data_IF_081943734896
#
_entry.id   IF_081943734896
#
_cell.length_a   1.000
_cell.length_b   1.000
_cell.length_c   1.000
_cell.angle_alpha   90.00
_cell.angle_beta   90.00
_cell.angle_gamma   90.00
#
_symmetry.space_group_name_H-M   'P 1'
#
loop_
_entity.id
_entity.type
_entity.pdbx_description
1 polymer ?
#
# COMPACT_ATOMS: atom_id res chain seq x y z
N UNK A 1 -15.09 2.77 -1.48
CA UNK A 1 -14.04 2.43 -1.88
C UNK A 1 -13.69 1.35 -0.47
N UNK A 2 -13.06 0.42 -0.90
CA UNK A 2 -12.87 -1.06 0.13
C UNK A 2 -11.70 -0.64 0.90
N UNK A 3 -10.25 -0.68 0.05
CA UNK A 3 -8.91 -0.63 0.90
C UNK A 3 -8.13 0.33 0.54
N UNK A 4 -7.41 0.47 1.37
CA UNK A 4 -6.53 1.58 1.47
C UNK A 4 -5.47 0.89 1.78
N UNK A 5 -4.11 1.01 0.73
CA UNK A 5 -3.47 0.54 0.73
C UNK A 5 -1.82 1.81 1.18
N UNK A 6 -1.80 1.55 2.36
CA UNK A 6 -0.11 2.57 2.39
C UNK A 6 0.79 1.94 2.67
N UNK A 7 1.81 2.51 1.58
CA UNK A 7 3.19 1.94 1.87
C UNK A 7 4.07 3.13 1.65
N UNK A 8 5.10 3.21 3.57
CA UNK A 8 5.72 3.72 3.57
C UNK A 8 7.10 3.52 2.62
N UNK A 9 7.58 4.28 1.82
CA UNK A 9 9.26 4.19 1.00
C UNK A 9 10.41 5.20 1.87
N UNK A 10 11.10 4.62 2.05
CA UNK A 10 12.38 5.29 2.13
C UNK A 10 14.00 4.71 1.25
N UNK A 11 13.85 5.67 0.17
CA UNK A 11 15.20 5.19 -1.03
C UNK A 11 15.18 4.40 -1.43
N UNK A 12 14.13 3.91 -1.88
CA UNK A 12 13.29 2.90 -2.46
C UNK A 12 12.20 2.80 -4.14
N UNK A 13 13.11 3.39 -5.09
CA UNK A 13 12.88 4.00 -5.79
C UNK A 13 12.39 2.64 -7.20
N UNK A 14 12.88 1.72 -7.11
CA UNK A 14 12.74 0.80 -7.82
C UNK A 14 12.22 -0.58 -7.67
N UNK A 15 12.03 -0.61 -6.30
CA UNK A 15 11.47 -1.72 -5.50
C UNK A 15 9.94 -1.47 -5.24
N UNK A 16 9.29 -0.15 -5.43
CA UNK A 16 7.79 0.86 -5.57
C UNK A 16 7.77 0.43 -6.51
N UNK A 17 8.30 0.40 -7.74
CA UNK A 17 8.10 0.37 -9.28
C UNK A 17 6.98 -0.91 -9.19
N UNK A 18 7.89 -2.08 -8.80
CA UNK A 18 7.76 -2.96 -9.15
C UNK A 18 6.82 -3.65 -8.44
N UNK A 19 5.97 -3.06 -6.96
CA UNK A 19 4.83 -2.91 -6.36
C UNK A 19 3.60 -2.69 -6.82
N UNK A 20 4.07 -1.53 -7.28
CA UNK A 20 3.01 -0.47 -7.85
C UNK A 20 2.66 -1.26 -9.19
N UNK A 21 3.25 -1.80 -9.92
CA UNK A 21 2.71 -2.42 -11.11
C UNK A 21 2.25 -4.01 -10.79
N UNK A 22 2.75 -4.83 -9.83
CA UNK A 22 1.79 -5.32 -9.44
C UNK A 22 0.47 -4.87 -9.03
N UNK A 23 0.07 -4.51 -8.44
CA UNK A 23 -1.04 -3.48 -7.92
C UNK A 23 -2.14 -3.09 -9.30
N UNK A 24 -1.66 -2.74 -10.00
CA UNK A 24 -2.19 -2.35 -11.23
C UNK A 24 -2.85 -3.88 -12.33
N UNK A 25 -2.55 -4.51 -11.85
CA UNK A 25 -2.44 -6.30 -11.98
C UNK A 25 -3.94 -7.04 -11.22
N UNK A 26 -4.41 -6.53 -10.26
CA UNK A 26 -5.07 -7.14 -9.34
C UNK A 26 -6.78 -7.29 -9.95
N UNK A 27 -6.67 -8.40 -9.94
CA UNK A 27 -8.23 -8.83 -10.16
C UNK A 27 -9.34 -7.94 -9.59
N UNK A 28 -9.07 -7.53 -7.79
CA UNK A 28 -10.21 -6.55 -6.97
C UNK A 28 -9.44 -5.29 -7.31
N UNK A 29 -10.14 -4.37 -7.95
CA UNK A 29 -9.64 -2.72 -8.23
C UNK A 29 -10.49 -2.06 -7.09
N UNK A 30 -10.99 -2.23 -6.40
CA UNK A 30 -11.66 -1.22 -5.57
C UNK A 30 -11.16 -0.68 -4.34
N UNK A 31 -10.27 -0.16 -4.88
CA UNK A 31 -8.38 0.21 -3.31
C UNK A 31 -7.98 1.47 -4.05
N UNK A 32 -7.63 2.35 -2.92
CA UNK A 32 -6.64 3.48 -3.68
C UNK A 32 -4.80 3.09 -2.76
N UNK A 33 -4.10 3.17 -2.96
CA UNK A 33 -2.49 3.49 -2.73
C UNK A 33 -2.12 4.80 -2.19
N UNK A 34 -1.71 4.76 -1.29
CA UNK A 34 -0.85 5.59 -0.37
C UNK A 34 0.70 5.47 -0.13
N UNK A 35 1.31 6.45 -0.98
CA UNK A 35 2.44 6.12 -0.84
C UNK A 35 3.23 7.39 -0.29
N UNK A 36 3.72 6.72 1.29
CA UNK A 36 4.33 7.58 2.25
C UNK A 36 6.00 7.67 2.16
N UNK A 37 6.86 8.82 1.30
CA UNK A 37 7.98 8.91 1.15
C UNK A 37 8.74 9.09 2.56
N UNK A 38 9.61 8.82 3.00
CA UNK A 38 9.59 9.18 4.52
C UNK A 38 11.23 10.05 4.13
N UNK A 39 11.07 11.26 4.10
CA UNK A 39 12.00 11.77 3.88
C UNK A 39 13.56 11.23 3.00
N UNK A 40 13.18 10.40 1.90
CA UNK A 40 14.02 9.72 1.21
C UNK A 40 14.90 11.24 0.06
N UNK A 41 16.71 10.47 -0.18
CA UNK A 41 17.59 11.12 -0.66
C UNK A 41 17.42 10.57 -1.75
N UNK A 42 16.86 9.70 -2.30
CA UNK A 42 16.34 9.52 -3.90
C UNK A 42 15.14 8.94 -3.60
N UNK A 43 13.99 10.20 -3.94
CA UNK A 43 12.63 9.77 -4.09
C UNK A 43 11.79 9.27 -5.07
N UNK A 44 10.67 8.49 -4.44
CA UNK A 44 10.21 7.71 -5.93
C UNK A 44 9.17 8.73 -6.22
N UNK A 45 9.13 9.42 -6.44
CA UNK A 45 8.32 10.24 -6.90
C UNK A 45 7.48 10.79 -8.37
N UNK A 46 8.89 10.39 -9.10
CA UNK A 46 8.86 10.37 -11.06
C UNK A 46 8.07 9.00 -10.82
N UNK A 47 8.52 7.84 -10.76
CA UNK A 47 7.88 6.34 -10.44
C UNK A 47 6.03 6.34 -10.06
N UNK A 48 5.85 7.42 -9.67
CA UNK A 48 4.52 7.16 -8.60
C UNK A 48 3.74 7.78 -9.71
N UNK A 49 4.35 9.12 -10.46
CA UNK A 49 3.53 9.75 -11.38
C UNK A 49 3.40 8.77 -12.71
N UNK A 50 4.19 7.83 -13.18
CA UNK A 50 3.84 7.20 -13.90
C UNK A 50 2.71 6.04 -13.78
N UNK A 51 2.14 5.69 -12.52
CA UNK A 51 1.08 5.26 -12.81
C UNK A 51 -0.15 5.99 -11.72
N UNK A 52 -0.18 7.27 -11.84
CA UNK A 52 -0.87 7.69 -11.45
C UNK A 52 -2.16 7.62 -12.22
N UNK A 53 -1.90 7.57 -13.44
CA UNK A 53 -3.45 7.90 -14.00
C UNK A 53 -3.87 5.94 -14.45
N UNK A 54 -3.16 5.49 -13.76
CA UNK A 54 -4.22 3.78 -13.65
C UNK A 54 -4.22 3.09 -12.47
N UNK A 55 -3.57 3.90 -11.34
CA UNK A 55 -4.17 3.83 -9.98
C UNK A 55 -4.67 4.57 -9.25
N UNK A 56 -5.50 4.64 -8.13
CA UNK A 56 -6.16 5.62 -7.59
C UNK A 56 -4.92 6.17 -6.71
N UNK A 57 -3.58 6.77 -6.74
CA UNK A 57 -2.50 7.13 -6.42
C UNK A 57 -2.25 8.73 -5.84
N UNK A 58 -2.23 7.87 -4.22
CA UNK A 58 -2.00 9.42 -3.69
C UNK A 58 -0.02 9.46 -2.82
N UNK A 59 0.77 10.53 -3.37
CA UNK A 59 2.15 10.49 -3.06
C UNK A 59 2.17 11.66 -2.57
N UNK A 60 2.60 11.21 -0.98
CA UNK A 60 2.87 12.11 0.01
C UNK A 60 4.49 12.13 0.50
N UNK A 61 4.96 13.16 0.60
CA UNK A 61 6.90 13.11 1.30
C UNK A 61 6.67 14.03 2.69
N UNK A 62 7.62 13.33 3.48
CA UNK A 62 7.30 13.82 4.97
C UNK A 62 8.79 13.72 5.46
N UNK A 63 9.33 14.34 6.39
CA UNK A 63 10.71 14.32 6.77
C UNK A 63 10.43 12.87 7.54
N UNK A 64 11.65 12.39 7.46
CA UNK A 64 12.39 10.99 8.05
C UNK A 64 11.94 11.00 9.49
N UNK A 65 10.93 10.39 10.05
CA UNK A 65 10.65 10.00 11.14
C UNK A 65 10.46 8.15 11.64
N UNK A 66 10.86 7.62 10.31
CA UNK A 66 10.46 5.94 10.53
C UNK A 66 9.03 5.56 10.02
N UNK A 67 9.04 4.11 9.71
CA UNK A 67 8.17 3.82 9.03
C UNK A 67 7.02 3.31 10.14
N UNK A 68 7.28 3.47 11.39
CA UNK A 68 5.77 4.04 12.09
C UNK A 68 5.04 5.00 12.17
N UNK A 69 5.78 6.21 11.65
CA UNK A 69 4.90 7.16 11.96
C UNK A 69 4.57 7.28 10.15
N UNK A 70 5.10 6.95 9.37
CA UNK A 70 4.81 6.92 8.25
C UNK A 70 3.48 5.69 7.63
N UNK A 71 3.54 4.63 8.64
CA UNK A 71 2.31 4.52 8.55
C UNK A 71 0.91 5.09 9.31
N UNK A 72 1.07 5.42 10.63
CA UNK A 72 0.25 6.79 10.40
C UNK A 72 -0.04 7.82 9.86
N UNK A 73 0.72 8.71 9.00
CA UNK A 73 0.57 9.28 8.52
C UNK A 73 -0.28 8.81 7.19
N UNK A 74 -0.14 7.94 6.85
CA UNK A 74 -0.99 6.90 5.36
C UNK A 74 -2.45 6.78 5.55
N UNK A 75 -2.47 6.37 7.30
CA UNK A 75 -3.85 6.08 7.88
C UNK A 75 -4.44 7.37 8.14
N UNK A 76 -4.04 8.39 8.43
CA UNK A 76 -4.67 9.48 8.71
C UNK A 76 -5.73 10.48 7.57
N UNK A 77 -5.16 9.79 6.08
CA UNK A 77 -5.12 10.37 5.20
C UNK A 77 -5.94 8.98 4.37
N UNK A 78 -6.34 8.22 5.00
CA UNK A 78 -6.87 7.13 4.05
C UNK A 78 -8.61 7.34 4.50
N UNK A 79 -8.98 6.98 3.26
CA UNK A 79 -10.25 7.20 2.64
C UNK A 79 -10.99 5.92 2.57
N UNK A 80 -10.43 4.21 2.37
CA UNK A 80 -11.14 3.25 2.43
C UNK A 80 -11.79 2.56 3.59
N UNK A 81 -12.59 1.24 3.90
CA UNK A 81 -12.94 0.97 4.65
C UNK A 81 -11.88 -0.09 5.29
N UNK A 82 -11.00 -0.61 4.79
CA UNK A 82 -9.88 -1.47 4.98
C UNK A 82 -8.73 -1.05 5.00
N UNK A 83 -7.48 -0.77 6.11
CA UNK A 83 -6.47 -0.21 5.92
C UNK A 83 -5.12 -1.82 5.67
N UNK A 84 -4.65 -1.61 4.76
CA UNK A 84 -3.36 -2.65 4.06
C UNK A 84 -2.25 -2.30 4.28
N UNK A 85 -1.11 -2.30 4.99
CA UNK A 85 0.40 -2.11 5.02
C UNK A 85 0.99 -2.92 3.90
N UNK A 86 1.83 -2.15 3.29
CA UNK A 86 2.69 -3.04 2.66
C UNK A 86 3.78 -2.59 2.25
N UNK A 87 5.21 -3.78 2.90
CA UNK A 87 6.57 -3.08 2.26
C UNK A 87 6.43 -2.14 0.70
N UNK A 88 7.63 -1.79 0.45
CA UNK A 88 8.32 -1.79 -0.74
C UNK A 88 8.21 -2.46 -1.77
N UNK A 89 9.18 -3.64 -1.13
CA UNK A 89 9.75 -4.27 -2.13
C UNK A 89 8.96 -5.74 -1.55
N UNK A 90 7.42 -5.46 -1.94
CA UNK A 90 6.40 -6.44 -1.71
C UNK A 90 6.33 -6.69 -3.27
N UNK A 91 5.62 -7.64 -4.08
CA UNK A 91 5.54 -7.84 -5.21
C UNK A 91 3.95 -8.92 -5.59
N UNK A 92 2.83 -8.69 -5.72
CA UNK A 92 1.81 -9.30 -5.09
C UNK A 92 1.15 -10.08 -6.46
N UNK A 93 0.56 -11.01 -5.71
CA UNK A 93 -0.08 -12.11 -6.59
C UNK A 93 -1.49 -11.33 -7.46
N UNK A 94 -2.15 -11.83 -8.47
CA UNK A 94 -3.49 -10.65 -9.53
C UNK A 94 -4.05 -11.12 -8.37
N UNK A 95 -4.02 -12.32 -7.71
CA UNK A 95 -5.90 -12.50 -6.87
C UNK A 95 -4.96 -11.63 -5.49
N UNK A 96 -4.64 -11.23 -5.10
CA UNK A 96 -4.17 -11.36 -3.75
C UNK A 96 -5.30 -10.31 -2.44
N UNK A 97 -6.14 -9.40 -3.28
CA UNK A 97 -6.92 -8.68 -2.86
C UNK A 97 -8.19 -9.37 -3.02
N UNK A 98 -8.28 -10.47 -4.19
CA UNK A 98 -9.44 -11.12 -4.39
C UNK A 98 -10.11 -11.83 -3.39
N UNK A 99 -8.38 -12.79 -2.80
CA UNK A 99 -8.06 -13.20 -1.72
C UNK A 99 -8.60 -12.87 -0.09
N UNK A 100 -8.14 -11.49 0.00
CA UNK A 100 -8.57 -10.59 1.22
C UNK A 100 -10.30 -10.85 1.14
N UNK A 101 -10.52 -10.74 0.48
CA UNK A 101 -12.14 -9.98 -0.13
C UNK A 101 -12.80 -11.43 0.21
N UNK A 102 -12.77 -12.45 0.07
CA UNK A 102 -12.65 -13.85 0.23
C UNK A 102 -12.70 -14.15 2.04
N UNK A 103 -11.72 -13.54 2.46
CA UNK A 103 -11.35 -13.67 3.66
C UNK A 103 -12.24 -12.79 4.35
N UNK A 104 -12.62 -11.61 4.23
CA UNK A 104 -13.25 -10.55 5.15
C UNK A 104 -15.21 -11.45 4.93
N UNK A 105 -15.05 -11.31 3.83
CA UNK A 105 -16.80 -12.66 3.49
C UNK A 105 -17.17 -13.65 4.64
N UNK A 106 -16.04 -14.30 4.76
CA UNK A 106 -16.24 -15.55 5.99
C UNK A 106 -16.04 -15.03 7.47
N UNK A 107 -14.89 -13.96 7.66
CA UNK A 107 -14.20 -13.46 8.73
C UNK A 107 -14.08 -12.49 9.13
N UNK A 108 -15.59 -11.53 9.22
CA UNK A 108 -15.47 -9.99 9.10
C UNK A 108 -14.30 -9.20 10.10
N UNK A 109 -13.35 -8.75 9.55
CA UNK A 109 -12.54 -7.78 10.72
C UNK A 109 -12.49 -6.05 10.17
N UNK A 110 -11.73 -5.50 11.04
CA UNK A 110 -11.74 -4.11 11.10
C UNK A 110 -10.71 -4.01 10.25
N UNK A 111 -9.47 -4.75 10.26
CA UNK A 111 -7.69 -4.25 9.26
C UNK A 111 -7.59 -5.71 9.47
N UNK A 112 -6.55 -5.68 8.15
CA UNK A 112 -5.66 -6.87 7.87
C UNK A 112 -4.17 -6.22 8.10
N UNK A 113 -3.42 -6.78 8.45
CA UNK A 113 -1.69 -6.36 7.76
C UNK A 113 -1.58 -7.00 6.88
N UNK A 114 -0.21 -6.24 5.86
CA UNK A 114 0.03 -7.11 4.99
C UNK A 114 0.65 -8.63 5.37
N UNK A 115 1.27 -9.09 3.95
CA UNK A 115 1.92 -10.20 4.37
C UNK A 115 2.82 -10.66 5.18
N UNK A 116 3.88 -9.49 5.76
CA UNK A 116 4.36 -9.33 6.98
C UNK A 116 3.97 -9.05 7.76
N UNK A 117 3.15 -8.93 7.77
CA UNK A 117 2.46 -8.33 9.26
C UNK A 117 2.13 -9.36 10.35
N UNK A 118 2.27 -10.37 10.44
CA UNK A 118 1.80 -11.21 10.88
C UNK A 118 0.94 -10.95 11.97
N UNK A 119 0.38 -10.42 11.89
CA UNK A 119 -0.46 -10.56 12.39
C UNK A 119 -1.48 -10.95 11.45
N UNK A 120 -1.49 -10.67 11.33
CA UNK A 120 -2.17 -11.35 11.96
C UNK A 120 -3.01 -11.83 11.04
N UNK A 121 -2.69 -12.68 10.86
CA UNK A 121 -2.96 -12.74 10.06
C UNK A 121 -2.56 -12.58 9.35
N UNK A 122 -2.39 -12.74 8.75
CA UNK A 122 -1.33 -12.55 7.98
C UNK A 122 -0.92 -11.65 7.47
N UNK A 123 -0.42 -11.57 8.40
CA UNK A 123 0.17 -10.45 8.29
C UNK A 123 1.33 -10.81 8.19
#
# INVERSE_FOLDING_TARGET
>A
MKYSIIVPVYNRPDEIGELLESLCSQTETDFEVIVVEDGSQIPCKDVCEKFASILDLHYYNKENSGPGMSRNYGAERSAGDYIIVLDSDVVLPDGYLAAINRELNQHPVDAFGGPDASHPSFT
#
